data_IF_120021173127
#
_entry.id   IF_120021173127
#
_cell.length_a   1.000
_cell.length_b   1.000
_cell.length_c   1.000
_cell.angle_alpha   90.00
_cell.angle_beta   90.00
_cell.angle_gamma   90.00
#
_symmetry.space_group_name_H-M   'P 1'
#
loop_
_entity.id
_entity.type
_entity.pdbx_description
1 polymer ?
#
# COMPACT_ATOMS: atom_id res chain seq x y z
N UNK A 1 1.47 15.17 -17.76
CA UNK A 1 1.23 14.70 -18.77
C UNK A 1 -0.34 14.57 -19.22
N UNK A 2 -1.55 14.14 -18.55
CA UNK A 2 -2.35 13.52 -19.02
C UNK A 2 -3.11 15.53 -19.29
N UNK A 3 -3.14 16.12 -18.17
CA UNK A 3 -3.75 17.24 -18.63
C UNK A 3 -3.42 17.96 -20.20
N UNK A 4 -1.75 17.58 -20.77
CA UNK A 4 -1.88 17.63 -22.09
C UNK A 4 -2.53 16.96 -23.06
N UNK A 5 -3.45 15.83 -22.74
CA UNK A 5 -3.80 15.40 -23.62
C UNK A 5 -5.05 15.92 -24.09
N UNK A 6 -6.27 16.42 -22.72
CA UNK A 6 -7.48 16.81 -23.08
C UNK A 6 -7.27 18.35 -24.37
N UNK A 7 -8.72 18.11 -24.65
CA UNK A 7 -9.16 19.45 -25.81
C UNK A 7 -10.13 20.29 -25.30
N UNK A 8 -10.92 19.90 -23.61
CA UNK A 8 -12.00 20.50 -23.25
C UNK A 8 -11.60 20.98 -21.61
N UNK A 9 -12.01 21.75 -21.11
CA UNK A 9 -11.92 21.69 -19.52
C UNK A 9 -12.55 20.53 -19.33
N UNK A 10 -12.17 19.94 -18.41
CA UNK A 10 -12.18 18.67 -17.41
C UNK A 10 -12.02 18.35 -15.75
N UNK A 11 -13.21 18.29 -14.64
CA UNK A 11 -12.82 18.40 -13.55
C UNK A 11 -11.97 16.67 -13.29
N UNK A 12 -11.01 16.72 -13.03
CA UNK A 12 -9.86 15.62 -13.01
C UNK A 12 -9.57 15.14 -11.57
N UNK A 13 -10.37 13.97 -10.88
CA UNK A 13 -9.91 13.85 -9.60
C UNK A 13 -8.78 12.92 -9.98
N UNK A 14 -7.24 13.51 -9.26
CA UNK A 14 -5.96 12.89 -9.42
C UNK A 14 -6.11 12.00 -8.16
N UNK A 15 -5.63 10.72 -8.11
CA UNK A 15 -5.45 10.01 -7.32
C UNK A 15 -3.81 9.13 -7.18
N UNK A 16 -2.48 10.09 -6.74
CA UNK A 16 -1.53 9.55 -6.50
C UNK A 16 -1.53 8.42 -5.18
N UNK A 17 -0.83 7.20 -5.70
CA UNK A 17 -0.98 5.87 -4.77
C UNK A 17 0.99 5.94 -4.76
N UNK A 18 1.59 6.91 -3.73
CA UNK A 18 2.91 6.44 -4.05
C UNK A 18 3.12 5.11 -3.27
N UNK A 19 4.16 5.21 -2.56
CA UNK A 19 5.32 4.14 -1.53
C UNK A 19 4.70 3.95 -0.32
N UNK A 20 4.35 5.45 -0.10
CA UNK A 20 4.05 5.68 1.45
C UNK A 20 2.78 6.99 1.87
N UNK A 21 2.82 7.52 0.89
CA UNK A 21 1.43 8.35 0.73
C UNK A 21 0.31 7.98 -0.47
N UNK A 22 -0.55 8.40 0.33
CA UNK A 22 -1.96 8.73 -1.04
C UNK A 22 -2.40 10.24 -0.60
N UNK A 23 -2.38 10.56 -1.81
CA UNK A 23 -2.60 12.18 -1.96
C UNK A 23 -3.58 12.48 -3.37
N UNK A 24 -5.29 12.71 -2.77
CA UNK A 24 -6.53 13.30 -3.97
C UNK A 24 -6.21 14.66 -3.96
N UNK A 25 -6.47 14.31 -5.49
CA UNK A 25 -6.54 16.28 -5.79
C UNK A 25 -7.65 16.37 -6.53
N UNK A 26 -9.17 16.78 -7.04
CA UNK A 26 -9.60 17.75 -7.72
C UNK A 26 -9.13 19.01 -8.26
N UNK A 27 -8.75 18.60 -9.75
CA UNK A 27 -8.86 19.96 -10.31
C UNK A 27 -9.01 19.87 -11.61
N UNK A 28 -9.62 21.19 -12.21
CA UNK A 28 -10.24 21.70 -13.47
C UNK A 28 -8.74 21.22 -14.43
N UNK A 29 -8.65 21.30 -15.17
CA UNK A 29 -8.08 20.61 -16.27
C UNK A 29 -7.97 20.85 -17.79
N UNK A 30 -7.24 21.94 -18.77
CA UNK A 30 -7.67 21.33 -19.73
C UNK A 30 -6.74 22.75 -20.42
N UNK A 31 -7.42 23.03 -21.74
CA UNK A 31 -6.17 24.00 -22.31
C UNK A 31 -5.88 25.60 -21.77
N UNK A 32 -7.09 25.75 -21.10
CA UNK A 32 -6.82 27.00 -20.40
C UNK A 32 -6.35 26.91 -19.13
N UNK A 33 -5.86 26.39 -18.86
CA UNK A 33 -5.07 26.13 -17.20
C UNK A 33 -3.84 26.00 -17.49
N UNK A 34 -3.08 24.95 -18.47
CA UNK A 34 -2.02 24.63 -19.11
C UNK A 34 -1.25 25.74 -18.75
N UNK A 35 -0.94 27.31 -19.14
CA UNK A 35 -0.33 28.25 -19.28
C UNK A 35 -0.28 29.57 -18.16
N UNK A 36 -1.61 28.97 -17.40
CA UNK A 36 -1.46 29.72 -16.37
C UNK A 36 -0.30 29.50 -14.98
N UNK A 37 0.05 30.33 -14.78
CA UNK A 37 0.88 30.22 -13.40
C UNK A 37 0.40 30.50 -12.29
N UNK A 38 -0.99 31.05 -12.22
CA UNK A 38 -1.29 31.01 -11.10
C UNK A 38 -3.01 30.07 -11.22
N UNK A 39 -2.43 28.90 -10.86
CA UNK A 39 -3.55 27.64 -10.94
C UNK A 39 -4.32 27.26 -9.39
N UNK A 40 -4.85 28.34 -7.91
CA UNK A 40 -5.20 28.36 -7.08
C UNK A 40 -6.63 27.63 -7.66
N UNK A 41 -7.00 28.93 -8.04
CA UNK A 41 -8.43 28.46 -9.22
C UNK A 41 -8.95 27.02 -9.81
N UNK A 42 -7.92 26.74 -10.05
CA UNK A 42 -7.76 25.29 -10.82
C UNK A 42 -7.81 23.98 -9.48
N UNK A 43 -7.71 23.98 -8.20
CA UNK A 43 -7.81 23.06 -7.25
C UNK A 43 -9.04 23.44 -6.39
N UNK A 44 -10.22 22.54 -6.80
CA UNK A 44 -11.45 22.04 -6.44
C UNK A 44 -11.66 21.88 -4.72
N UNK A 45 -10.51 20.98 -4.47
CA UNK A 45 -10.44 20.30 -3.23
C UNK A 45 -8.84 18.97 -3.34
N UNK A 46 -8.64 19.01 -2.10
CA UNK A 46 -7.31 18.18 -1.83
C UNK A 46 -7.41 17.08 -0.76
N UNK A 47 -7.05 16.40 -0.75
CA UNK A 47 -6.86 15.46 0.63
C UNK A 47 -5.65 14.84 0.41
N UNK A 48 -4.81 13.68 1.41
CA UNK A 48 -3.74 13.26 1.32
C UNK A 48 -3.54 12.29 3.11
N UNK A 49 -3.30 11.33 2.92
CA UNK A 49 -2.39 10.63 4.35
C UNK A 49 -1.34 9.47 4.30
N UNK A 50 -0.51 9.63 4.75
CA UNK A 50 0.78 8.50 5.25
C UNK A 50 0.05 7.08 5.11
N UNK A 51 -0.17 6.47 4.27
CA UNK A 51 -0.56 5.04 3.87
C UNK A 51 -0.55 5.34 2.08
N UNK A 52 0.23 4.09 2.15
CA UNK A 52 0.68 3.95 0.17
C UNK A 52 0.85 2.39 0.05
N UNK A 53 1.82 2.29 -1.00
CA UNK A 53 2.18 0.61 -1.15
C UNK A 53 2.49 -0.03 -0.62
N UNK A 54 3.39 0.61 0.29
CA UNK A 54 4.35 -0.52 1.46
C UNK A 54 3.15 -0.68 2.92
N UNK A 55 1.88 -0.21 3.06
CA UNK A 55 1.04 -0.54 4.07
C UNK A 55 0.35 -1.25 3.16
N UNK A 56 0.40 -1.64 1.61
CA UNK A 56 -0.84 -2.83 1.06
C UNK A 56 0.43 -3.95 1.99
N UNK A 57 1.99 -3.78 1.18
CA UNK A 57 3.03 -4.71 1.52
C UNK A 57 2.95 -5.63 2.65
N UNK A 58 2.89 -4.58 3.82
CA UNK A 58 2.71 -4.78 5.55
C UNK A 58 1.86 -5.76 5.41
N UNK A 59 0.68 -5.26 4.92
CA UNK A 59 -1.02 -5.65 5.25
C UNK A 59 -0.88 -7.40 4.70
N UNK A 60 -0.04 -7.24 3.64
CA UNK A 60 -0.17 -8.93 3.06
C UNK A 60 0.62 -9.42 4.05
N UNK A 61 1.93 -8.77 4.32
CA UNK A 61 2.68 -9.87 4.93
C UNK A 61 2.26 -10.33 6.27
N UNK A 62 1.23 -9.43 6.89
CA UNK A 62 1.22 -9.76 8.09
C UNK A 62 0.15 -10.89 7.98
N UNK A 63 -1.66 -10.59 6.92
CA UNK A 63 -2.39 -11.57 6.91
C UNK A 63 -1.66 -12.91 6.41
N UNK A 64 -1.03 -13.08 5.66
CA UNK A 64 -0.51 -14.54 4.31
C UNK A 64 0.81 -15.02 5.07
N UNK A 65 1.61 -14.21 5.70
CA UNK A 65 2.92 -14.57 5.57
C UNK A 65 3.54 -15.04 7.36
N UNK A 66 2.81 -14.61 7.65
CA UNK A 66 3.39 -14.52 9.25
C UNK A 66 2.62 -15.64 9.59
N UNK A 67 1.40 -15.87 9.58
CA UNK A 67 1.08 -17.94 10.04
C UNK A 67 1.47 -18.55 10.01
N UNK A 68 2.74 -18.23 8.60
CA UNK A 68 3.94 -19.73 8.40
C UNK A 68 4.74 -19.22 9.52
N UNK A 69 4.94 -18.24 10.32
CA UNK A 69 5.44 -18.17 11.27
C UNK A 69 5.06 -17.96 12.62
N UNK A 70 3.66 -18.72 13.06
CA UNK A 70 3.55 -18.97 13.90
C UNK A 70 2.52 -18.28 14.78
N UNK A 71 1.52 -16.96 13.59
CA UNK A 71 0.67 -15.81 14.17
C UNK A 71 -0.49 -16.20 14.09
N UNK A 72 -1.28 -16.20 15.11
CA UNK A 72 -2.29 -17.26 15.52
C UNK A 72 -2.55 -18.23 16.53
N UNK A 73 -1.24 -18.73 16.33
CA UNK A 73 -0.96 -19.80 17.60
C UNK A 73 -1.49 -19.50 19.30
N UNK A 74 -1.40 -20.71 19.44
CA UNK A 74 -1.64 -20.63 20.99
C UNK A 74 -0.71 -21.38 21.72
N UNK A 75 -0.46 -20.98 23.62
CA UNK A 75 0.41 -22.15 23.73
C UNK A 75 0.49 -23.41 24.25
N UNK A 76 1.00 -23.75 24.55
CA UNK A 76 0.31 -25.62 25.47
C UNK A 76 -0.80 -25.48 26.08
N UNK A 77 -0.77 -24.47 26.95
CA UNK A 77 -2.05 -24.18 27.44
C UNK A 77 -3.03 -24.02 27.35
N UNK A 78 -3.03 -23.60 25.57
CA UNK A 78 -4.36 -23.36 24.92
C UNK A 78 -4.61 -21.55 25.37
N UNK A 79 -3.47 -20.71 25.61
CA UNK A 79 -3.58 -19.22 25.80
C UNK A 79 -3.50 -18.85 24.23
N UNK A 80 -3.30 -17.93 23.76
CA UNK A 80 -3.27 -17.18 22.95
C UNK A 80 -1.94 -16.47 22.55
N UNK A 81 -1.39 -16.53 21.53
CA UNK A 81 0.02 -16.08 21.31
C UNK A 81 -0.05 -14.40 21.21
N UNK A 82 0.59 -13.43 21.99
CA UNK A 82 0.34 -12.03 21.70
C UNK A 82 0.58 -11.78 20.06
N UNK A 83 -0.42 -10.94 19.63
CA UNK A 83 0.15 -10.58 18.27
C UNK A 83 1.37 -9.56 17.53
N UNK A 84 1.40 -8.65 18.73
CA UNK A 84 2.51 -7.67 18.75
C UNK A 84 3.49 -8.07 17.79
N UNK A 85 4.70 -9.02 18.23
CA UNK A 85 5.59 -9.24 17.93
C UNK A 85 5.61 -9.30 16.34
N UNK A 86 4.55 -10.15 15.59
CA UNK A 86 4.47 -10.25 14.46
C UNK A 86 4.09 -9.19 13.25
N UNK A 87 3.07 -8.55 14.61
CA UNK A 87 3.45 -7.06 13.48
C UNK A 87 4.37 -6.37 13.61
N UNK A 88 5.16 -6.11 14.55
CA UNK A 88 5.98 -5.29 14.53
C UNK A 88 7.41 -5.69 13.79
N UNK A 89 7.17 -7.11 13.37
CA UNK A 89 8.23 -7.77 12.96
C UNK A 89 8.18 -7.12 11.06
N UNK A 90 6.98 -6.63 10.18
CA UNK A 90 6.09 -6.79 9.50
C UNK A 90 6.19 -5.01 9.42
N UNK A 91 5.79 -4.22 10.20
CA UNK A 91 5.93 -2.94 10.10
C UNK A 91 7.33 -1.79 9.89
N UNK A 92 7.69 -2.64 8.84
CA UNK A 92 8.71 -1.58 8.60
C UNK A 92 8.68 -0.07 8.34
N UNK A 93 7.79 0.66 7.84
CA UNK A 93 7.14 2.11 7.60
C UNK A 93 7.33 2.70 9.08
N UNK A 94 7.55 1.77 10.10
CA UNK A 94 7.15 2.40 11.64
C UNK A 94 8.62 1.88 12.47
N UNK A 95 9.32 2.65 13.01
CA UNK A 95 10.35 2.97 13.31
C UNK A 95 10.41 2.93 14.91
N UNK A 96 9.52 3.16 15.31
CA UNK A 96 9.44 2.69 16.79
C UNK A 96 8.88 1.16 16.94
N UNK A 97 8.04 0.89 16.12
CA UNK A 97 7.50 -0.71 16.20
C UNK A 97 8.99 -1.50 15.60
N UNK A 98 9.63 -1.39 14.46
CA UNK A 98 11.17 -2.24 14.02
C UNK A 98 11.87 -1.86 15.83
N UNK A 99 11.81 -0.64 16.11
CA UNK A 99 13.14 -0.69 17.24
C UNK A 99 12.51 -1.69 18.14
N UNK A 100 11.19 -1.55 18.86
CA UNK A 100 10.76 -3.06 19.52
C UNK A 100 10.90 -4.17 19.25
N UNK A 101 10.76 -4.30 18.26
CA UNK A 101 11.19 -5.66 17.59
C UNK A 101 12.70 -6.44 17.84
N UNK A 102 12.96 -5.37 17.42
CA UNK A 102 14.91 -5.57 17.13
C UNK A 102 15.32 -5.70 18.76
N UNK A 103 14.53 -5.46 19.59
CA UNK A 103 15.15 -5.05 21.15
C UNK A 103 15.56 -6.31 21.71
N UNK A 104 16.37 -6.04 22.80
CA UNK A 104 16.94 -7.34 23.66
C UNK A 104 15.74 -8.22 24.45
N UNK A 105 14.25 -6.95 24.92
CA UNK A 105 13.48 -7.64 25.65
C UNK A 105 12.70 -8.11 25.03
N UNK A 106 12.11 -8.03 23.54
CA UNK A 106 11.43 -8.73 22.73
C UNK A 106 12.03 -10.25 22.09
N UNK A 107 13.78 -10.31 21.72
CA UNK A 107 14.33 -11.44 22.10
C UNK A 107 14.13 -12.24 23.21
N UNK A 108 14.12 -11.46 24.62
CA UNK A 108 14.08 -12.83 25.45
C UNK A 108 12.81 -12.99 25.20
N UNK A 109 11.15 -12.38 24.85
CA UNK A 109 10.06 -12.40 25.21
C UNK A 109 9.88 -13.59 23.59
N UNK A 110 10.59 -13.45 22.62
CA UNK A 110 10.61 -14.80 21.60
C UNK A 110 10.99 -15.81 21.76
N UNK A 111 12.00 -15.96 22.95
CA UNK A 111 12.23 -17.16 23.25
C UNK A 111 11.72 -17.96 24.19
N UNK A 112 10.94 -17.39 25.01
CA UNK A 112 9.84 -17.67 25.98
C UNK A 112 8.86 -18.04 25.27
N UNK A 113 8.19 -17.23 24.46
CA UNK A 113 7.22 -17.53 23.04
C UNK A 113 7.51 -19.05 22.41
N UNK A 114 8.82 -19.42 22.16
CA UNK A 114 9.52 -20.53 21.52
C UNK A 114 9.11 -21.71 22.38
N UNK A 115 9.27 -21.63 23.65
CA UNK A 115 9.22 -22.44 24.61
C UNK A 115 7.99 -23.09 24.96
N UNK A 116 7.17 -21.88 25.00
CA UNK A 116 5.42 -22.36 25.04
C UNK A 116 4.57 -22.56 24.62
N UNK A 117 4.58 -22.12 23.43
CA UNK A 117 4.27 -22.50 21.84
C UNK A 117 3.85 -23.74 21.64
N UNK A 118 2.60 -24.07 21.86
CA UNK A 118 2.09 -25.68 21.05
C UNK A 118 2.94 -25.71 19.30
N UNK A 119 2.74 -24.90 18.59
CA UNK A 119 3.58 -24.72 17.47
C UNK A 119 4.94 -24.82 17.59
N UNK A 120 6.13 -24.84 18.56
CA UNK A 120 7.31 -24.20 18.77
C UNK A 120 8.01 -24.00 17.50
N UNK A 121 8.19 -25.00 16.43
CA UNK A 121 8.95 -24.90 15.23
C UNK A 121 8.52 -23.43 14.45
N UNK A 122 7.22 -23.31 14.37
CA UNK A 122 6.78 -22.13 13.59
C UNK A 122 7.02 -20.26 13.87
N UNK A 123 6.61 -20.88 15.56
CA UNK A 123 7.62 -19.49 16.26
C UNK A 123 9.13 -19.73 16.30
N UNK A 124 9.78 -20.09 15.94
CA UNK A 124 11.09 -19.95 15.80
C UNK A 124 11.60 -19.90 14.25
N UNK A 125 10.70 -20.07 13.38
CA UNK A 125 10.84 -19.05 12.44
C UNK A 125 10.42 -17.59 12.23
N UNK A 126 9.69 -16.62 13.43
CA UNK A 126 10.26 -15.33 14.24
C UNK A 126 11.07 -15.05 14.67
N UNK A 127 11.77 -15.79 15.54
CA UNK A 127 13.00 -15.95 16.33
C UNK A 127 14.08 -15.51 15.14
N UNK A 128 14.09 -16.98 14.23
CA UNK A 128 15.20 -16.17 13.20
C UNK A 128 14.86 -15.36 12.49
N UNK A 129 13.84 -14.46 11.93
CA UNK A 129 13.60 -13.04 11.15
C UNK A 129 14.12 -12.28 12.36
N UNK A 130 14.31 -12.22 13.74
CA UNK A 130 14.64 -11.38 14.49
C UNK A 130 16.06 -11.22 14.74
N UNK A 131 16.69 -12.84 15.00
CA UNK A 131 18.11 -12.99 15.15
C UNK A 131 19.27 -12.11 13.46
N UNK A 132 18.56 -12.52 12.16
CA UNK A 132 19.03 -12.12 11.37
C UNK A 132 18.38 -10.73 10.47
N UNK A 133 17.69 -9.99 11.20
CA UNK A 133 17.10 -9.13 10.85
C UNK A 133 16.62 -9.55 10.00
N UNK A 134 15.41 -10.25 9.37
CA UNK A 134 14.92 -10.84 7.57
C UNK A 134 13.58 -10.00 8.00
N UNK A 135 13.43 -8.67 8.05
CA UNK A 135 11.73 -8.15 8.48
C UNK A 135 11.63 -7.36 6.97
N UNK A 136 12.70 -7.13 6.50
CA UNK A 136 12.60 -6.08 5.28
C UNK A 136 12.55 -6.99 3.63
N UNK A 137 13.07 -8.28 3.59
CA UNK A 137 12.89 -9.68 2.89
C UNK A 137 11.68 -10.18 3.28
N UNK A 138 10.75 -10.10 4.30
CA UNK A 138 9.39 -10.79 4.44
C UNK A 138 8.43 -9.43 3.32
N UNK A 139 8.76 -8.55 4.12
CA UNK A 139 8.03 -7.64 3.35
C UNK A 139 8.13 -7.51 2.17
N UNK A 140 9.47 -7.35 1.73
CA UNK A 140 9.39 -7.39 -0.15
C UNK A 140 9.01 -8.51 -0.76
N UNK A 141 9.34 -9.93 -0.19
CA UNK A 141 7.91 -10.92 -0.35
C UNK A 141 6.90 -10.87 -0.94
N UNK A 142 5.99 -10.05 0.07
CA UNK A 142 4.76 -9.48 -0.06
C UNK A 142 4.59 -8.74 -1.57
N UNK A 143 5.67 -7.91 -1.12
CA UNK A 143 5.67 -6.50 -2.30
C UNK A 143 5.45 -7.31 -3.74
N UNK A 144 6.29 -8.16 -3.59
CA UNK A 144 6.58 -9.27 -5.23
C UNK A 144 5.54 -10.07 -5.38
N UNK A 145 4.74 -10.36 -4.29
CA UNK A 145 3.39 -11.54 -4.59
C UNK A 145 2.42 -10.52 -4.74
N UNK A 146 2.60 -9.42 -4.31
CA UNK A 146 1.40 -8.15 -4.54
C UNK A 146 1.08 -8.05 -6.08
N UNK A 147 2.06 -7.67 -6.28
CA UNK A 147 2.89 -7.46 -8.19
C UNK A 147 2.31 -8.37 -8.98
N UNK A 148 2.99 -9.87 -9.07
CA UNK A 148 2.16 -11.06 -9.33
C UNK A 148 0.96 -11.02 -9.80
N UNK A 149 0.25 -10.97 -8.31
CA UNK A 149 -1.40 -11.07 -8.38
C UNK A 149 -2.42 -9.97 -9.08
N UNK A 150 -1.68 -8.68 -9.37
CA UNK A 150 -1.96 -7.62 -10.51
C UNK A 150 -2.51 -8.44 -11.71
N UNK A 151 -1.87 -9.54 -11.76
CA UNK A 151 -1.54 -10.10 -13.33
C UNK A 151 -2.25 -11.72 -13.34
N UNK A 152 -2.15 -12.33 -11.80
CA UNK A 152 -2.47 -13.81 -11.99
C UNK A 152 -3.53 -14.28 -10.86
N UNK A 153 -4.12 -14.93 -10.99
CA UNK A 153 -5.16 -15.48 -9.94
C UNK A 153 -4.82 -15.42 -8.42
N UNK A 154 -3.10 -16.40 -8.79
CA UNK A 154 -2.77 -16.96 -7.58
C UNK A 154 -1.33 -16.89 -7.92
N UNK A 155 -0.58 -16.32 -6.56
CA UNK A 155 0.48 -16.85 -6.67
C UNK A 155 1.16 -17.67 -5.36
N UNK A 156 2.66 -18.80 -5.53
CA UNK A 156 2.73 -19.09 -4.44
C UNK A 156 4.52 -18.36 -3.64
N UNK A 157 3.96 -17.22 -2.65
CA UNK A 157 5.40 -16.84 -1.65
C UNK A 157 5.94 -17.76 -1.13
N UNK A 158 7.64 -17.67 -1.20
CA UNK A 158 8.67 -18.31 -1.17
C UNK A 158 9.49 -17.46 -0.44
N UNK A 159 9.87 -18.08 0.91
CA UNK A 159 10.74 -18.12 1.87
C UNK A 159 11.83 -18.96 2.02
N UNK A 160 12.79 -19.22 0.94
CA UNK A 160 13.98 -19.50 1.07
C UNK A 160 14.70 -18.99 1.77
N UNK A 161 14.69 -17.83 2.54
CA UNK A 161 16.15 -17.11 3.65
C UNK A 161 15.41 -17.21 5.06
N UNK A 162 14.65 -17.82 5.15
CA UNK A 162 13.66 -18.55 6.32
C UNK A 162 13.74 -19.94 6.59
N UNK A 163 13.37 -20.66 5.60
CA UNK A 163 13.16 -22.45 5.23
C UNK A 163 13.21 -22.76 4.01
N UNK A 164 14.21 -23.51 3.54
CA UNK A 164 14.03 -23.66 1.78
C UNK A 164 12.82 -24.16 1.61
N UNK A 165 12.12 -24.94 1.88
CA UNK A 165 10.48 -25.34 1.94
C UNK A 165 9.51 -24.65 2.59
N UNK A 166 9.69 -23.56 3.22
CA UNK A 166 8.90 -22.35 3.60
C UNK A 166 8.01 -21.57 2.50
N UNK A 167 6.81 -21.90 1.83
CA UNK A 167 6.00 -21.42 1.13
C UNK A 167 4.43 -21.45 1.52
N UNK A 168 4.03 -20.29 0.84
CA UNK A 168 2.38 -19.76 1.11
C UNK A 168 1.82 -19.71 -0.34
N UNK A 169 0.50 -20.18 -0.91
CA UNK A 169 -0.54 -19.75 -1.67
C UNK A 169 -1.02 -18.82 -1.61
N UNK A 170 -1.16 -17.84 -2.67
CA UNK A 170 -1.49 -16.70 -2.14
C UNK A 170 -2.96 -16.31 -3.05
N UNK A 171 -4.10 -16.53 -3.05
CA UNK A 171 -5.37 -15.57 -3.83
C UNK A 171 -5.57 -14.47 -4.05
N UNK A 172 -5.97 -14.22 -5.19
CA UNK A 172 -6.57 -12.87 -5.31
C UNK A 172 -7.59 -12.53 -4.21
N UNK A 173 -8.38 -13.35 -3.60
CA UNK A 173 -9.29 -13.18 -2.47
C UNK A 173 -8.51 -12.86 -1.03
N UNK A 174 -7.25 -13.53 -0.79
CA UNK A 174 -6.94 -13.30 0.08
C UNK A 174 -5.60 -12.30 0.16
N UNK A 175 -5.43 -11.93 -1.21
CA UNK A 175 -4.82 -9.96 -1.51
C UNK A 175 -6.04 -9.54 -0.66
N UNK A 176 -7.09 -9.13 -1.77
CA UNK A 176 -8.66 -8.22 -1.30
C UNK A 176 -8.66 -8.45 0.06
N UNK A 177 -8.93 -9.48 0.91
CA UNK A 177 -9.09 -9.80 2.38
C UNK A 177 -7.88 -9.06 3.15
N UNK A 178 -7.14 -9.17 2.76
CA UNK A 178 -5.10 -8.35 3.29
C UNK A 178 -5.56 -6.90 3.29
N UNK A 179 -5.76 -6.34 2.27
CA UNK A 179 -5.70 -5.09 1.50
C UNK A 179 -7.29 -4.13 2.46
N UNK A 180 -8.13 -4.52 2.84
CA UNK A 180 -9.51 -4.28 3.39
C UNK A 180 -9.29 -2.75 3.85
N UNK A 181 -8.60 -3.16 4.76
CA UNK A 181 -8.29 -1.83 5.74
C UNK A 181 -7.55 -0.54 5.09
N UNK A 182 -6.33 -0.57 4.83
CA UNK A 182 -5.54 0.32 4.01
C UNK A 182 -6.29 0.62 2.74
N UNK A 183 -6.81 -0.15 1.89
CA UNK A 183 -7.95 0.19 1.22
C UNK A 183 -8.96 1.46 1.64
N UNK A 184 -9.76 1.24 2.58
CA UNK A 184 -10.40 1.52 2.84
C UNK A 184 -10.00 3.15 3.39
N UNK A 185 -8.69 3.01 3.83
CA UNK A 185 -8.35 4.25 4.17
C UNK A 185 -8.07 5.29 2.91
N UNK A 186 -7.44 4.52 1.65
CA UNK A 186 -7.29 5.18 0.61
C UNK A 186 -8.84 5.98 -0.05
N UNK A 187 -9.81 5.12 -0.11
CA UNK A 187 -11.17 5.49 -0.03
C UNK A 187 -11.41 6.51 0.57
N UNK A 188 -11.47 6.70 1.86
CA UNK A 188 -11.76 7.73 3.08
C UNK A 188 -11.01 9.29 1.95
N UNK A 189 -9.69 9.23 1.80
CA UNK A 189 -8.99 10.53 1.28
C UNK A 189 -9.86 10.65 -0.18
N UNK A 190 -10.04 10.15 -1.05
CA UNK A 190 -11.17 10.20 -1.88
C UNK A 190 -12.46 10.91 -1.89
N UNK A 191 -13.01 10.44 -0.58
CA UNK A 191 -14.27 10.75 -0.10
C UNK A 191 -14.06 12.70 0.21
N UNK A 192 -12.68 12.99 1.25
CA UNK A 192 -12.62 13.72 1.92
C UNK A 192 -12.03 14.83 0.60
N UNK A 193 -11.72 14.43 -0.38
CA UNK A 193 -10.78 15.18 -1.58
C UNK A 193 -12.16 15.57 -2.45
N UNK A 194 -13.48 14.94 -2.88
CA UNK A 194 -14.83 15.16 -3.24
C UNK A 194 -15.67 16.14 -2.52
N UNK A 195 -15.84 15.85 -1.02
CA UNK A 195 -16.50 16.48 -0.15
C UNK A 195 -16.11 17.90 0.07
N UNK A 196 -14.34 18.53 -0.55
CA UNK A 196 -13.80 19.43 -0.59
C UNK A 196 -14.07 20.05 -1.41
N UNK A 197 -14.52 19.70 -2.89
CA UNK A 197 -14.76 20.17 -4.25
C UNK A 197 -16.20 20.24 -3.86
N UNK A 198 -16.99 19.70 -3.34
CA UNK A 198 -18.17 19.70 -3.60
C UNK A 198 -19.15 19.70 -5.22
N UNK A 199 -18.21 18.68 -5.60
CA UNK A 199 -18.35 18.74 -7.75
C UNK A 199 -18.51 17.25 -7.91
N UNK A 200 -18.65 16.63 -8.94
CA UNK A 200 -18.19 16.03 -9.51
C UNK A 200 -16.83 16.01 -10.54
N UNK A 201 -16.27 14.27 -10.66
CA UNK A 201 -15.04 14.61 -11.19
C UNK A 201 -15.10 14.05 -12.75
N UNK A 202 -15.21 14.89 -13.73
CA UNK A 202 -15.66 13.83 -14.98
C UNK A 202 -14.85 12.49 -15.35
N UNK A 203 -13.61 12.40 -14.87
CA UNK A 203 -12.78 11.43 -15.06
C UNK A 203 -11.88 11.40 -13.79
N UNK A 204 -11.56 10.15 -13.16
CA UNK A 204 -10.51 9.72 -12.59
C UNK A 204 -9.04 9.67 -13.22
N UNK A 205 -8.11 10.31 -12.48
CA UNK A 205 -6.77 9.53 -13.23
C UNK A 205 -6.02 9.53 -11.57
N UNK A 206 -5.85 7.79 -12.40
CA UNK A 206 -5.10 7.16 -11.17
C UNK A 206 -3.25 7.21 -11.91
N UNK A 207 -2.36 7.71 -10.56
CA UNK A 207 -1.03 7.40 -10.70
C UNK A 207 -0.70 7.12 -9.64
N UNK A 208 1.04 6.60 -10.06
CA UNK A 208 1.73 5.92 -8.67
C UNK A 208 1.68 4.91 -8.87
N UNK A 209 3.01 4.28 -8.23
CA UNK A 209 3.43 2.53 -8.40
C UNK A 209 2.23 1.39 -8.17
N UNK A 210 1.78 1.95 -7.39
CA UNK A 210 0.70 0.99 -6.46
C UNK A 210 -0.60 1.25 -7.07
N UNK A 211 -1.24 1.97 -8.07
CA UNK A 211 -2.17 2.64 -8.37
C UNK A 211 -2.43 1.19 -9.85
N UNK A 212 -1.68 0.44 -9.83
CA UNK A 212 -1.98 -0.44 -10.79
C UNK A 212 -2.60 -1.80 -10.37
N UNK A 213 -3.09 -1.55 -8.91
CA UNK A 213 -3.53 -2.77 -8.51
C UNK A 213 -5.22 -2.70 -9.21
N UNK A 214 -5.79 -3.92 -9.94
CA UNK A 214 -6.77 -4.43 -10.13
C UNK A 214 -7.89 -3.84 -8.90
N UNK A 215 -7.53 -3.97 -7.96
CA UNK A 215 -8.56 -3.96 -6.84
C UNK A 215 -8.83 -2.64 -6.54
N UNK A 216 -7.98 -1.59 -6.58
CA UNK A 216 -7.83 -0.17 -6.10
C UNK A 216 -8.99 0.63 -7.50
N UNK A 217 -8.59 -0.07 -8.37
CA UNK A 217 -9.09 0.35 -9.53
C UNK A 217 -11.04 0.26 -9.55
N UNK A 218 -11.16 -1.08 -9.12
CA UNK A 218 -12.44 -2.06 -9.00
C UNK A 218 -12.98 -1.26 -7.98
N UNK A 219 -12.56 -0.65 -6.17
CA UNK A 219 -12.82 -0.20 -5.51
C UNK A 219 -13.31 1.30 -6.00
N UNK A 220 -12.47 2.04 -6.67
CA UNK A 220 -12.56 3.69 -7.15
C UNK A 220 -13.57 3.58 -8.17
N UNK A 221 -14.10 2.45 -8.85
CA UNK A 221 -15.16 2.80 -9.56
C UNK A 221 -16.41 1.94 -9.41
N UNK A 222 -16.18 1.63 -7.82
CA UNK A 222 -17.80 0.95 -7.24
C UNK A 222 -17.94 2.18 -6.09
N UNK A 223 -17.33 3.32 -5.46
CA UNK A 223 -17.35 4.57 -5.19
C UNK A 223 -17.32 5.44 -5.80
N UNK A 224 -17.73 5.63 -7.11
CA UNK A 224 -17.75 6.48 -8.05
C UNK A 224 -18.39 5.92 -9.58
N UNK A 225 -19.63 5.40 -9.08
CA UNK A 225 -20.28 4.83 -10.78
C UNK A 225 -20.24 5.27 -12.09
N UNK A 226 -19.52 5.10 -13.02
CA UNK A 226 -19.97 5.61 -14.04
C UNK A 226 -18.69 6.39 -14.39
N UNK A 227 -18.35 7.02 -13.60
CA UNK A 227 -16.85 8.26 -13.75
C UNK A 227 -15.58 6.95 -14.66
N UNK A 228 -15.27 7.73 -15.82
CA UNK A 228 -14.10 6.42 -16.71
C UNK A 228 -13.01 7.03 -15.57
N UNK A 229 -11.76 5.97 -15.51
CA UNK A 229 -10.77 5.51 -15.05
C UNK A 229 -9.51 6.08 -16.01
N UNK A 230 -8.70 6.50 -15.47
CA UNK A 230 -8.11 6.82 -16.64
C UNK A 230 -6.54 6.92 -15.99
N UNK A 231 -5.58 6.00 -16.34
CA UNK A 231 -4.37 5.50 -16.51
C UNK A 231 -3.12 6.35 -16.60
N UNK A 232 -2.26 6.59 -16.78
CA UNK A 232 -0.65 7.24 -17.14
C UNK A 232 0.49 6.86 -17.08
N UNK A 233 1.84 7.23 -17.07
CA UNK A 233 2.69 6.77 -16.62
C UNK A 233 3.31 7.03 -15.75
N UNK A 234 2.84 5.92 -14.35
CA UNK A 234 2.90 6.46 -13.52
C UNK A 234 4.37 6.64 -13.04
N UNK A 235 5.68 6.21 -12.87
CA UNK A 235 6.94 6.45 -12.95
C UNK A 235 7.12 8.12 -13.27
N UNK A 236 6.69 8.54 -14.33
CA UNK A 236 7.06 9.70 -15.13
C UNK A 236 6.28 10.99 -15.12
N UNK A 237 4.93 10.65 -14.91
CA UNK A 237 4.17 11.87 -14.58
C UNK A 237 4.43 13.00 -13.97
N UNK A 238 4.84 12.29 -12.43
CA UNK A 238 5.08 13.62 -11.36
C UNK A 238 6.20 14.34 -12.21
N UNK A 239 7.66 13.80 -12.68
CA UNK A 239 8.73 14.55 -13.00
C UNK A 239 8.31 15.31 -14.89
N UNK A 240 7.68 14.88 -15.17
CA UNK A 240 7.42 15.56 -16.41
C UNK A 240 6.14 16.63 -16.07
N UNK A 241 5.04 16.31 -15.21
CA UNK A 241 4.32 17.63 -14.67
C UNK A 241 5.67 19.12 -13.87
N UNK A 242 6.37 18.08 -13.40
CA UNK A 242 7.42 19.26 -12.61
C UNK A 242 8.61 19.77 -14.12
N UNK A 243 8.81 19.14 -15.12
CA UNK A 243 9.69 19.48 -16.22
C UNK A 243 8.32 20.76 -16.90
N UNK A 244 7.30 20.19 -17.06
CA UNK A 244 6.34 21.13 -17.94
C UNK A 244 6.13 22.80 -17.19
N UNK A 245 6.33 22.43 -15.90
CA UNK A 245 6.17 23.47 -14.61
C UNK A 245 7.37 24.55 -15.06
N UNK A 246 8.39 24.01 -15.12
CA UNK A 246 9.70 24.46 -15.13
C UNK A 246 9.72 25.50 -16.41
N UNK A 247 9.32 24.77 -17.64
CA UNK A 247 9.03 26.13 -18.96
C UNK A 247 8.13 27.11 -18.60
N UNK A 248 6.72 27.29 -17.53
CA UNK A 248 6.18 28.19 -17.22
C UNK A 248 6.80 29.18 -16.39
N UNK A 249 7.58 28.70 -15.31
CA UNK A 249 8.31 29.63 -14.35
C UNK A 249 9.94 30.15 -15.15
N UNK A 250 10.28 29.51 -15.55
CA UNK A 250 12.02 30.02 -16.81
C UNK A 250 11.78 30.61 -17.48
N UNK A 251 10.54 31.39 -18.15
CA UNK A 251 10.35 32.08 -19.40
C UNK A 251 10.76 33.40 -19.07
#
# INVERSE_FOLDING_TARGET
DYEATLREEKRVLVVDIGGGTTDCSMLLMGPQWRQRADRENSLLGHSGCRVGGNDLDIALAFKNLMPLLGMGGETEKGIALPVLPWWNAVAINDVPAQSDFYSSANGRLLNDLVRNAREADKVALLLKVWRQRLSYRLVRCAEESKIALSGQADVTARLPFISDDLAVAISQQGLEAALDQPLARILEQVQLALDSAQEKPDVIYLTGGSARSPLIKKALSEQLPGIPVAGGDDFGSVTAGLARWAEVVFR
#
